data_IF_612367332976
#
_entry.id   IF_612367332976
#
_cell.length_a   1.000
_cell.length_b   1.000
_cell.length_c   1.000
_cell.angle_alpha   90.00
_cell.angle_beta   90.00
_cell.angle_gamma   90.00
#
_symmetry.space_group_name_H-M   'P 1'
#
loop_
_entity.id
_entity.type
_entity.pdbx_description
1 polymer ?
#
# COMPACT_ATOMS: atom_id res chain seq x y z
N UNK A 1 31.22 -5.99 11.47
CA UNK A 1 30.96 -4.83 12.72
C UNK A 1 30.07 -5.93 13.46
N UNK A 2 30.09 -5.94 14.93
CA UNK A 2 29.24 -6.21 15.67
C UNK A 2 28.06 -5.98 15.86
N UNK A 3 26.73 -7.17 16.05
CA UNK A 3 25.86 -6.47 16.26
C UNK A 3 25.11 -7.34 14.86
N UNK A 4 25.59 -7.33 13.69
CA UNK A 4 24.84 -7.86 12.44
C UNK A 4 25.50 -9.36 11.69
N UNK A 5 25.96 -9.76 13.03
CA UNK A 5 26.50 -11.69 12.58
C UNK A 5 25.46 -12.61 13.51
N UNK A 6 24.75 -13.20 12.84
CA UNK A 6 24.65 -14.58 13.80
C UNK A 6 25.28 -15.09 15.04
N UNK A 7 26.46 -15.04 15.02
CA UNK A 7 27.13 -14.83 16.64
C UNK A 7 26.78 -14.20 17.15
N UNK A 8 26.65 -12.80 16.85
CA UNK A 8 27.06 -11.55 17.48
C UNK A 8 24.99 -11.60 18.17
N UNK A 9 23.91 -11.73 17.22
CA UNK A 9 22.48 -12.53 17.86
C UNK A 9 22.40 -13.29 18.88
N UNK A 10 23.30 -14.23 18.67
CA UNK A 10 23.15 -15.64 19.74
C UNK A 10 23.97 -14.51 21.25
N UNK A 11 25.12 -14.18 20.68
CA UNK A 11 25.55 -13.37 21.92
C UNK A 11 24.76 -12.37 22.87
N UNK A 12 24.12 -11.81 22.43
CA UNK A 12 23.46 -10.66 22.97
C UNK A 12 21.84 -10.89 22.55
N UNK A 13 20.65 -11.85 22.88
CA UNK A 13 19.34 -12.14 22.90
C UNK A 13 18.83 -10.78 22.78
N UNK A 14 18.91 -9.42 23.60
CA UNK A 14 18.60 -8.78 23.73
C UNK A 14 18.13 -7.63 22.42
N UNK A 15 18.91 -8.37 21.61
CA UNK A 15 19.02 -7.42 19.92
C UNK A 15 17.91 -7.72 18.95
N UNK A 16 17.67 -8.89 19.55
CA UNK A 16 16.53 -9.75 18.77
C UNK A 16 14.75 -8.98 18.68
N UNK A 17 14.28 -8.26 19.68
CA UNK A 17 12.99 -7.51 19.26
C UNK A 17 13.03 -6.32 18.96
N UNK A 18 14.22 -5.51 19.12
CA UNK A 18 15.03 -4.39 18.49
C UNK A 18 15.28 -4.47 16.92
N UNK A 19 16.02 -5.77 16.27
CA UNK A 19 16.00 -5.78 14.65
C UNK A 19 14.40 -6.36 14.51
N UNK A 20 13.38 -6.94 15.67
CA UNK A 20 11.90 -7.46 14.42
C UNK A 20 10.96 -5.76 14.25
N UNK A 21 11.01 -5.16 15.57
CA UNK A 21 10.36 -4.00 15.44
C UNK A 21 11.03 -2.88 14.29
N UNK A 22 12.35 -2.83 14.49
CA UNK A 22 12.97 -2.06 13.26
C UNK A 22 12.55 -2.78 11.53
N UNK A 23 12.83 -4.18 11.47
CA UNK A 23 12.51 -5.07 9.96
C UNK A 23 10.86 -4.47 9.91
N UNK A 24 9.86 -5.02 10.86
CA UNK A 24 8.54 -4.46 10.51
C UNK A 24 7.87 -3.15 10.22
N UNK A 25 8.84 -2.12 10.72
CA UNK A 25 8.64 -0.63 10.22
C UNK A 25 9.23 -0.18 8.84
N UNK A 26 10.27 -1.55 8.62
CA UNK A 26 10.79 -1.13 7.50
C UNK A 26 9.79 -1.64 6.23
N UNK A 27 9.74 -3.04 6.79
CA UNK A 27 8.62 -3.86 5.74
C UNK A 27 7.22 -2.76 5.67
N UNK A 28 6.70 -2.56 6.83
CA UNK A 28 5.70 -1.58 6.32
C UNK A 28 5.30 -0.73 5.70
N UNK A 29 6.55 0.13 5.71
CA UNK A 29 6.71 1.58 4.83
C UNK A 29 7.38 1.14 3.38
N UNK A 30 7.92 -0.03 2.98
CA UNK A 30 7.76 -0.45 1.94
C UNK A 30 7.05 -1.27 1.10
N UNK A 31 5.84 -1.93 1.86
CA UNK A 31 4.42 -2.48 1.30
C UNK A 31 3.72 -1.13 1.14
N UNK A 32 3.58 -0.03 2.18
CA UNK A 32 2.30 0.77 1.54
C UNK A 32 3.02 1.88 0.41
N UNK A 33 4.36 2.16 0.70
CA UNK A 33 4.82 2.73 -0.49
C UNK A 33 4.38 1.51 -1.63
N UNK A 34 4.63 0.68 -1.77
CA UNK A 34 4.35 -0.39 -3.26
C UNK A 34 3.00 -0.58 -3.43
N UNK A 35 1.70 -0.31 -2.41
CA UNK A 35 0.48 -0.20 -2.31
C UNK A 35 0.35 0.84 -2.96
N UNK A 36 0.90 2.39 -2.63
CA UNK A 36 0.03 3.47 -2.90
C UNK A 36 0.76 3.39 -4.44
N UNK A 37 1.49 2.81 -4.76
CA UNK A 37 2.30 2.98 -6.47
C UNK A 37 1.09 1.74 -7.16
N UNK A 38 0.98 0.64 -7.01
CA UNK A 38 0.02 -0.24 -7.87
C UNK A 38 -1.32 0.19 -7.43
N UNK A 39 -1.94 0.84 -6.32
CA UNK A 39 -3.43 0.92 -5.97
C UNK A 39 -4.29 2.58 -6.38
N UNK A 40 -3.04 3.34 -6.24
CA UNK A 40 -3.21 4.88 -6.44
C UNK A 40 -4.04 5.16 -7.89
N UNK A 41 -5.29 5.92 -8.17
CA UNK A 41 -5.93 6.23 -9.48
C UNK A 41 -5.10 7.01 -10.33
N UNK A 42 -4.24 8.03 -9.88
CA UNK A 42 -3.16 8.50 -9.98
C UNK A 42 -1.70 8.43 -10.66
N UNK A 43 -1.71 6.60 -10.53
CA UNK A 43 -0.35 6.29 -10.83
C UNK A 43 -0.66 5.01 -11.80
N UNK A 44 -0.36 5.16 -12.99
CA UNK A 44 -0.40 4.54 -14.19
C UNK A 44 0.81 4.28 -14.94
N UNK A 45 1.05 2.70 -14.74
CA UNK A 45 1.91 1.89 -15.01
C UNK A 45 2.09 1.33 -16.79
N UNK A 46 0.80 1.60 -17.01
CA UNK A 46 1.02 1.26 -18.53
C UNK A 46 -0.23 2.06 -19.08
N UNK A 47 0.20 3.07 -19.85
CA UNK A 47 -0.21 4.17 -20.23
C UNK A 47 -0.93 4.06 -21.89
N UNK A 48 -0.75 2.70 -22.48
CA UNK A 48 -1.80 2.20 -23.62
C UNK A 48 -2.54 1.24 -23.04
N UNK A 49 -2.70 0.36 -22.11
CA UNK A 49 -3.48 -0.23 -21.92
C UNK A 49 -4.54 -0.05 -21.03
N UNK A 50 -4.35 1.21 -19.61
CA UNK A 50 -5.02 1.61 -19.22
C UNK A 50 -5.07 3.17 -19.06
N UNK A 51 -5.24 3.85 -20.40
CA UNK A 51 -5.25 5.09 -20.36
C UNK A 51 -5.94 5.95 -19.37
N UNK A 52 -6.78 5.62 -18.92
CA UNK A 52 -7.99 6.10 -17.75
C UNK A 52 -8.08 5.52 -16.13
N UNK A 53 -6.73 5.23 -15.52
CA UNK A 53 -6.90 4.61 -14.32
C UNK A 53 -8.37 5.31 -13.36
N UNK A 54 -8.68 6.50 -13.25
CA UNK A 54 -9.25 6.56 -12.26
C UNK A 54 -10.95 6.06 -12.41
N UNK A 55 -10.65 5.80 -13.84
CA UNK A 55 -12.35 5.14 -14.03
C UNK A 55 -12.56 3.89 -13.17
N UNK A 56 -11.67 2.95 -13.06
CA UNK A 56 -11.44 1.85 -12.30
C UNK A 56 -11.91 2.06 -10.79
N UNK A 57 -11.73 3.26 -10.01
CA UNK A 57 -12.01 4.32 -9.10
C UNK A 57 -13.68 4.75 -8.81
N UNK A 58 -14.39 4.82 -10.21
CA UNK A 58 -15.42 5.64 -10.30
C UNK A 58 -16.56 5.14 -9.40
N UNK A 59 -16.79 3.99 -9.45
CA UNK A 59 -17.85 3.50 -8.29
C UNK A 59 -17.15 2.18 -7.20
N UNK A 60 -18.06 2.21 -6.57
CA UNK A 60 -17.95 0.95 -5.47
C UNK A 60 -16.79 0.55 -4.88
N UNK A 61 -15.49 1.57 -5.01
CA UNK A 61 -14.00 1.11 -4.72
C UNK A 61 -13.59 1.92 -3.98
N UNK A 62 -12.73 1.60 -2.73
CA UNK A 62 -12.02 2.19 -1.45
C UNK A 62 -10.63 2.57 -1.96
N UNK A 63 -10.52 4.17 -2.16
CA UNK A 63 -8.92 4.09 -2.09
C UNK A 63 -8.39 4.29 -0.93
N UNK A 64 -9.12 4.31 0.34
CA UNK A 64 -8.50 4.49 1.39
C UNK A 64 -7.85 3.10 2.31
N UNK A 65 -6.47 2.74 2.50
CA UNK A 65 -6.20 1.19 2.97
C UNK A 65 -7.12 0.94 4.36
N UNK A 66 -7.77 2.07 4.89
CA UNK A 66 -8.53 1.54 5.97
C UNK A 66 -9.93 2.31 5.63
N UNK A 67 -11.61 2.85 6.03
CA UNK A 67 -12.43 3.47 6.08
C UNK A 67 -13.61 2.77 7.11
N UNK A 68 -13.63 2.00 8.46
CA UNK A 68 -14.57 1.68 9.06
C UNK A 68 -15.60 2.07 8.77
N UNK A 69 -16.29 3.59 8.94
CA UNK A 69 -17.48 4.29 8.88
C UNK A 69 -18.02 4.16 7.49
N UNK A 70 -17.52 4.23 6.39
CA UNK A 70 -18.11 4.35 5.17
C UNK A 70 -17.63 3.32 4.07
N UNK A 71 -19.31 2.27 3.45
CA UNK A 71 -19.49 1.72 3.06
C UNK A 71 -19.01 2.06 1.48
N UNK A 72 -17.87 1.93 0.94
CA UNK A 72 -18.03 2.54 -0.48
C UNK A 72 -18.38 1.49 -1.76
N UNK A 73 -19.02 0.66 -1.15
CA UNK A 73 -19.64 -0.51 -2.51
C UNK A 73 -20.96 -0.47 -2.82
N UNK A 74 -21.40 1.03 -2.20
CA UNK A 74 -22.94 1.99 -2.00
C UNK A 74 -22.57 3.39 -2.91
N UNK A 75 -21.28 4.14 -3.28
CA UNK A 75 -20.69 4.83 -3.32
C UNK A 75 -20.72 4.95 -5.26
N UNK A 76 -21.56 5.69 -5.44
CA UNK A 76 -21.65 5.85 -6.91
C UNK A 76 -21.00 7.61 -7.51
N UNK A 77 -20.27 7.37 -8.51
CA UNK A 77 -19.59 8.97 -9.12
C UNK A 77 -20.89 9.91 -9.37
N UNK A 78 -20.78 10.99 -8.66
CA UNK A 78 -22.35 11.83 -9.73
C UNK A 78 -21.55 12.12 -10.94
N UNK A 79 -20.75 11.99 -11.25
CA UNK A 79 -20.02 12.71 -12.49
C UNK A 79 -21.08 11.72 -13.78
N UNK A 80 -21.12 12.75 -14.84
CA UNK A 80 -21.98 11.94 -16.28
C UNK A 80 -21.08 10.49 -16.69
N UNK A 81 -21.60 9.57 -17.13
CA UNK A 81 -21.13 8.50 -17.61
C UNK A 81 -20.24 9.10 -19.02
N UNK A 82 -19.61 8.44 -19.71
CA UNK A 82 -18.97 8.85 -21.02
C UNK A 82 -20.25 7.82 -22.16
N UNK A 83 -20.67 8.81 -22.91
CA UNK A 83 -21.09 7.96 -23.94
C UNK A 83 -20.51 7.29 -25.02
N UNK A 84 -20.77 6.23 -25.92
CA UNK A 84 -19.74 5.97 -26.52
C UNK A 84 -19.87 5.83 -27.92
#
# INVERSE_FOLDING_TARGET
MQGLSMASLKKNPALIPLYVCTAVGMFGAAFYIWRLAARSPEVTWSRVNNPEPWEEYRDGKQHKFYSPVRDYSKSASQAPKYKD
#
